data_IF_056720231719
#
_entry.id   IF_056720231719
#
_cell.length_a   1.000
_cell.length_b   1.000
_cell.length_c   1.000
_cell.angle_alpha   90.00
_cell.angle_beta   90.00
_cell.angle_gamma   90.00
#
_symmetry.space_group_name_H-M   'P 1'
#
loop_
_entity.id
_entity.type
_entity.pdbx_description
1 polymer ?
#
# COMPACT_ATOMS: atom_id res chain seq x y z
N UNK A 1 -20.13 -5.39 -30.75
CA UNK A 1 -18.57 -5.62 -30.17
C UNK A 1 -17.82 -5.52 -31.66
N UNK A 2 -16.81 -5.00 -32.03
CA UNK A 2 -16.22 -4.65 -32.96
C UNK A 2 -15.18 -6.23 -33.76
N UNK A 3 -15.12 -6.34 -34.74
CA UNK A 3 -14.22 -7.53 -35.04
C UNK A 3 -12.58 -7.50 -34.69
N UNK A 4 -12.23 -5.86 -34.35
CA UNK A 4 -10.94 -5.90 -33.31
C UNK A 4 -11.02 -6.50 -32.41
N UNK A 5 -12.12 -6.22 -31.65
CA UNK A 5 -12.05 -6.30 -29.86
C UNK A 5 -11.71 -8.01 -29.57
N UNK A 6 -12.14 -8.96 -30.87
CA UNK A 6 -11.85 -10.43 -30.73
C UNK A 6 -10.91 -11.04 -31.59
N UNK A 7 -10.11 -10.26 -31.78
CA UNK A 7 -8.56 -10.11 -32.34
C UNK A 7 -7.79 -10.16 -31.36
N UNK A 8 -7.95 -8.99 -30.74
CA UNK A 8 -6.90 -8.80 -30.17
C UNK A 8 -7.20 -9.58 -27.97
N UNK A 9 -8.57 -9.98 -28.01
CA UNK A 9 -8.65 -11.31 -27.24
C UNK A 9 -8.45 -12.65 -27.23
N UNK A 10 -8.06 -13.05 -28.69
CA UNK A 10 -7.55 -14.33 -29.17
C UNK A 10 -5.47 -14.04 -28.97
N UNK A 11 -5.57 -12.95 -29.25
CA UNK A 11 -4.27 -12.57 -29.13
C UNK A 11 -3.58 -12.98 -27.71
N UNK A 12 -4.19 -12.30 -26.71
CA UNK A 12 -3.27 -12.15 -24.99
C UNK A 12 -3.88 -13.77 -24.79
N UNK A 13 -5.14 -14.90 -25.41
CA UNK A 13 -4.71 -15.82 -24.83
C UNK A 13 -4.16 -16.59 -25.27
N UNK A 14 -3.66 -16.89 -26.55
CA UNK A 14 -2.42 -17.45 -26.69
C UNK A 14 -1.01 -17.72 -27.15
N UNK A 15 -0.51 -16.26 -26.71
CA UNK A 15 0.94 -15.85 -26.02
C UNK A 15 1.32 -17.16 -24.80
N UNK A 16 0.47 -17.11 -23.93
CA UNK A 16 1.34 -17.82 -22.86
C UNK A 16 1.66 -19.60 -23.52
N UNK A 17 0.75 -20.03 -23.89
CA UNK A 17 0.80 -21.64 -24.31
C UNK A 17 1.71 -22.05 -25.41
N UNK A 18 1.79 -20.71 -26.07
CA UNK A 18 3.10 -21.05 -27.01
C UNK A 18 4.81 -20.69 -26.28
N UNK A 19 4.94 -20.05 -25.59
CA UNK A 19 6.26 -19.70 -24.43
C UNK A 19 6.49 -21.07 -23.81
N UNK A 20 5.11 -21.77 -23.27
CA UNK A 20 4.92 -23.11 -22.45
C UNK A 20 5.66 -24.80 -23.21
N UNK A 21 5.28 -24.03 -24.50
CA UNK A 21 5.86 -25.45 -25.72
C UNK A 21 7.24 -25.23 -26.26
N UNK A 22 7.70 -24.33 -26.29
CA UNK A 22 9.06 -23.96 -26.74
C UNK A 22 10.22 -24.56 -25.23
N UNK A 23 9.71 -23.92 -23.83
CA UNK A 23 10.57 -24.26 -23.25
C UNK A 23 10.91 -25.94 -22.61
N UNK A 24 9.56 -26.43 -22.86
CA UNK A 24 9.87 -28.11 -22.98
C UNK A 24 10.68 -29.07 -23.79
N UNK A 25 10.47 -28.41 -25.47
CA UNK A 25 11.33 -28.78 -26.53
C UNK A 25 13.15 -29.05 -25.95
N UNK A 26 13.53 -27.80 -25.45
CA UNK A 26 14.73 -27.43 -25.21
C UNK A 26 15.43 -28.01 -24.21
N UNK A 27 14.44 -29.02 -23.27
CA UNK A 27 14.61 -29.74 -21.94
C UNK A 27 15.45 -31.24 -22.27
N UNK A 28 15.87 -31.96 -23.40
CA UNK A 28 16.55 -33.46 -23.25
C UNK A 28 18.07 -32.94 -22.93
N UNK A 29 18.68 -32.23 -22.82
CA UNK A 29 20.07 -32.03 -22.68
C UNK A 29 20.43 -31.46 -21.05
N UNK A 30 19.48 -31.09 -20.34
CA UNK A 30 19.56 -31.19 -18.65
C UNK A 30 19.98 -32.21 -18.00
N UNK A 31 19.37 -32.83 -18.16
CA UNK A 31 19.01 -34.74 -17.86
C UNK A 31 20.69 -35.25 -17.78
N UNK A 32 21.56 -35.14 -19.14
CA UNK A 32 22.95 -35.42 -19.21
C UNK A 32 23.83 -34.53 -18.50
N UNK A 33 23.68 -33.34 -17.96
CA UNK A 33 24.73 -32.88 -17.21
C UNK A 33 24.61 -33.24 -15.70
N UNK A 34 23.24 -33.31 -15.19
CA UNK A 34 23.11 -33.78 -13.71
C UNK A 34 23.59 -34.80 -13.51
N UNK A 35 24.20 -36.42 -13.86
CA UNK A 35 24.99 -37.33 -13.82
C UNK A 35 26.54 -37.13 -13.35
N UNK A 36 27.08 -36.39 -14.07
CA UNK A 36 28.40 -35.80 -13.58
C UNK A 36 28.86 -34.98 -12.08
N UNK A 37 27.94 -34.08 -11.63
CA UNK A 37 28.22 -33.37 -10.42
C UNK A 37 27.72 -34.06 -9.46
N UNK A 38 27.13 -35.21 -8.75
CA UNK A 38 27.49 -35.84 -7.80
C UNK A 38 28.67 -35.75 -7.02
N UNK A 39 29.58 -35.96 -6.81
CA UNK A 39 30.41 -35.89 -6.32
C UNK A 39 30.80 -34.80 -5.15
N UNK A 40 30.76 -33.31 -5.98
CA UNK A 40 31.23 -32.08 -5.44
C UNK A 40 30.45 -31.74 -4.33
N UNK A 41 28.92 -32.08 -4.87
CA UNK A 41 27.62 -31.18 -3.99
C UNK A 41 27.99 -32.35 -2.42
N UNK A 42 28.76 -33.23 -2.27
CA UNK A 42 28.57 -33.69 -1.26
C UNK A 42 30.03 -32.82 -0.07
N UNK A 43 30.79 -32.24 -0.36
CA UNK A 43 31.93 -31.68 -0.27
C UNK A 43 31.25 -30.41 0.23
N UNK A 44 30.47 -29.47 -0.23
CA UNK A 44 29.46 -28.54 0.07
C UNK A 44 28.53 -28.79 1.17
N UNK A 45 28.20 -30.06 1.41
CA UNK A 45 27.28 -30.17 2.48
C UNK A 45 27.60 -29.53 3.84
N UNK A 46 28.43 -29.64 4.71
CA UNK A 46 28.66 -28.92 5.93
C UNK A 46 28.89 -27.06 5.64
N UNK A 47 28.87 -26.65 4.61
CA UNK A 47 28.80 -24.93 4.44
C UNK A 47 27.40 -24.72 3.95
N UNK A 48 26.58 -25.78 3.53
CA UNK A 48 24.72 -25.83 3.45
C UNK A 48 24.20 -25.96 4.41
N UNK A 49 24.70 -26.56 5.35
CA UNK A 49 24.32 -26.77 6.74
C UNK A 49 24.55 -25.87 7.95
N UNK A 50 25.46 -24.74 7.50
CA UNK A 50 25.31 -23.66 8.46
C UNK A 50 24.48 -23.19 8.89
N UNK A 51 24.06 -22.93 10.05
CA UNK A 51 22.64 -22.32 10.50
C UNK A 51 23.33 -20.66 9.78
N UNK A 52 22.32 -20.73 8.36
CA UNK A 52 22.38 -19.28 7.70
C UNK A 52 21.73 -18.32 8.68
N UNK A 53 22.98 -17.78 9.53
CA UNK A 53 23.18 -16.55 10.23
C UNK A 53 21.47 -15.89 9.17
N UNK A 54 20.65 -15.85 9.29
CA UNK A 54 19.57 -15.01 9.37
C UNK A 54 20.27 -13.91 9.25
N UNK A 55 20.83 -13.15 8.63
CA UNK A 55 20.45 -11.62 8.76
C UNK A 55 18.90 -11.21 9.00
N UNK A 56 18.62 -11.12 10.05
CA UNK A 56 17.52 -9.87 10.53
C UNK A 56 18.14 -8.82 10.10
N UNK A 57 17.53 -8.53 8.95
CA UNK A 57 17.14 -7.50 8.29
C UNK A 57 16.46 -7.08 9.64
N UNK A 58 17.96 -5.85 10.54
CA UNK A 58 17.47 -5.23 11.59
C UNK A 58 16.45 -4.41 10.81
N UNK A 59 15.26 -3.93 12.09
CA UNK A 59 13.98 -3.23 11.67
C UNK A 59 14.35 -2.01 10.52
N UNK A 60 14.03 -2.33 9.44
CA UNK A 60 14.33 -1.44 8.46
C UNK A 60 13.96 -0.02 8.91
N UNK A 61 15.08 0.70 8.86
CA UNK A 61 14.41 2.30 8.81
C UNK A 61 13.39 2.98 8.50
N UNK A 62 12.11 2.51 8.19
CA UNK A 62 11.25 3.21 7.77
C UNK A 62 11.09 4.78 7.31
N UNK A 63 11.33 5.45 7.10
CA UNK A 63 11.43 6.91 6.38
C UNK A 63 10.74 7.61 7.86
N UNK A 64 10.87 8.57 8.83
CA UNK A 64 9.84 9.25 9.44
C UNK A 64 9.06 10.15 8.06
N UNK A 65 9.13 10.61 7.25
CA UNK A 65 8.64 11.18 6.59
C UNK A 65 6.77 10.20 5.92
N UNK A 66 7.21 8.79 5.60
CA UNK A 66 5.98 8.45 6.09
C UNK A 66 4.91 8.27 6.77
N UNK A 67 5.03 9.20 8.29
CA UNK A 67 4.43 9.70 9.15
C UNK A 67 3.77 11.08 8.76
N UNK A 68 4.01 11.54 8.27
CA UNK A 68 3.48 12.86 7.90
C UNK A 68 2.38 12.87 6.35
N UNK A 69 2.19 11.71 6.09
CA UNK A 69 1.70 11.54 4.45
C UNK A 69 0.21 11.64 5.36
N UNK A 70 -1.17 11.79 4.87
CA UNK A 70 -2.52 11.69 5.29
C UNK A 70 -3.01 10.04 5.21
N UNK A 71 -4.14 9.71 5.34
CA UNK A 71 -4.62 8.55 4.72
C UNK A 71 -3.79 7.36 5.21
N UNK A 72 -3.63 7.71 6.91
CA UNK A 72 -3.50 6.17 7.82
C UNK A 72 -2.20 6.01 6.95
N UNK A 73 -1.08 6.16 5.99
CA UNK A 73 0.21 6.03 5.81
C UNK A 73 0.79 5.49 6.60
N UNK A 74 1.38 6.56 7.43
CA UNK A 74 2.11 6.41 8.71
C UNK A 74 1.73 5.14 9.75
N UNK A 75 0.73 5.08 9.80
CA UNK A 75 0.15 3.60 10.61
C UNK A 75 0.30 2.76 9.61
N UNK A 76 0.18 2.35 8.52
CA UNK A 76 0.52 1.14 7.38
C UNK A 76 2.24 1.18 7.39
N UNK A 77 2.78 2.33 7.33
CA UNK A 77 4.35 2.59 7.77
C UNK A 77 4.67 1.98 9.19
N UNK A 78 4.30 1.94 10.20
CA UNK A 78 4.35 1.35 11.53
C UNK A 78 4.21 -0.04 11.65
N UNK A 79 3.80 -0.73 10.33
CA UNK A 79 2.90 -1.74 10.82
C UNK A 79 1.62 -1.97 11.61
N UNK A 80 0.97 -1.25 11.61
CA UNK A 80 -0.39 -0.49 12.57
C UNK A 80 -1.84 -0.75 11.41
N UNK A 81 -1.96 -1.81 10.19
CA UNK A 81 -2.98 -2.19 9.67
C UNK A 81 -4.43 -1.73 10.16
N UNK A 82 -4.91 -1.87 11.59
CA UNK A 82 -6.03 -2.02 11.91
C UNK A 82 -6.01 -0.16 11.85
N UNK A 83 -5.36 0.24 12.70
CA UNK A 83 -4.92 2.12 12.82
C UNK A 83 -5.17 2.79 10.97
N UNK A 84 -4.07 2.32 10.31
CA UNK A 84 -4.44 2.67 9.21
C UNK A 84 -5.15 2.88 8.42
N UNK A 85 -6.62 1.46 8.71
CA UNK A 85 -7.53 1.38 8.21
C UNK A 85 -8.83 2.22 8.40
N UNK A 86 -8.82 2.81 9.95
CA UNK A 86 -9.46 3.72 10.18
C UNK A 86 -9.01 4.85 10.01
N UNK A 87 -8.14 5.21 10.14
CA UNK A 87 -7.44 6.66 9.35
C UNK A 87 -7.64 7.25 7.82
N UNK A 88 -7.48 6.09 7.33
CA UNK A 88 -8.02 6.46 5.28
C UNK A 88 -9.29 6.53 5.33
N UNK A 89 -10.74 5.18 6.21
CA UNK A 89 -11.62 5.58 6.32
C UNK A 89 -12.09 6.92 6.10
N UNK A 90 -11.99 7.32 7.64
CA UNK A 90 -12.39 8.48 8.34
C UNK A 90 -12.20 9.40 7.09
N UNK A 91 -10.80 9.94 6.99
CA UNK A 91 -10.19 10.73 5.92
C UNK A 91 -10.77 10.24 4.93
N UNK A 92 -11.28 9.40 3.94
CA UNK A 92 -11.69 9.23 2.83
C UNK A 92 -13.22 9.69 3.00
N UNK A 93 -13.83 9.12 3.81
CA UNK A 93 -15.18 10.00 3.97
C UNK A 93 -15.22 11.64 4.66
N UNK A 94 -14.63 12.15 5.00
CA UNK A 94 -14.34 13.22 5.77
C UNK A 94 -14.47 14.21 4.38
N UNK A 95 -12.66 13.96 3.38
CA UNK A 95 -12.63 14.42 2.08
C UNK A 95 -13.81 14.50 0.92
N UNK A 96 -14.33 13.06 1.01
CA UNK A 96 -15.50 12.75 -0.02
C UNK A 96 -16.76 13.51 0.15
N UNK A 97 -17.05 13.38 1.22
CA UNK A 97 -18.15 14.58 1.91
C UNK A 97 -17.84 15.88 1.41
N UNK A 98 -16.41 16.69 1.55
CA UNK A 98 -16.59 17.65 1.16
C UNK A 98 -16.26 17.88 0.03
N UNK A 99 -15.96 16.91 -1.02
CA UNK A 99 -15.62 17.30 -2.57
C UNK A 99 -17.29 17.09 -3.33
N UNK A 100 -18.14 16.53 -2.24
CA UNK A 100 -19.24 15.88 -2.79
C UNK A 100 -20.05 17.16 -2.96
N UNK A 101 -20.02 17.68 -1.18
CA UNK A 101 -20.99 19.23 -1.19
C UNK A 101 -20.25 19.93 -1.85
N UNK A 102 -19.42 20.04 -2.58
CA UNK A 102 -18.91 21.40 -2.62
C UNK A 102 -18.93 20.88 -4.72
N UNK A 103 -18.88 19.74 -5.16
CA UNK A 103 -19.59 19.79 -6.61
C UNK A 103 -21.47 19.65 -6.49
N UNK A 104 -21.88 19.62 -5.52
CA UNK A 104 -23.80 19.61 -5.31
C UNK A 104 -23.74 21.11 -5.66
N UNK A 105 -22.73 22.11 -4.46
CA UNK A 105 -22.86 23.57 -4.38
C UNK A 105 -22.73 24.11 -6.16
N UNK A 106 -21.78 23.93 -6.48
CA UNK A 106 -21.30 24.48 -7.85
C UNK A 106 -22.52 23.97 -8.98
N UNK A 107 -23.02 22.71 -8.68
CA UNK A 107 -24.29 22.58 -9.95
C UNK A 107 -25.47 23.07 -9.03
N UNK A 108 -25.97 23.47 -8.20
CA UNK A 108 -26.67 24.33 -7.75
C UNK A 108 -26.86 25.77 -8.13
N UNK A 109 -25.56 26.37 -9.10
CA UNK A 109 -25.61 27.62 -9.25
C UNK A 109 -26.34 28.02 -10.24
N UNK A 110 -27.18 28.83 -10.77
CA UNK A 110 -28.44 29.17 -11.85
C UNK A 110 -27.20 30.03 -12.52
N UNK A 111 -26.19 31.10 -12.11
CA UNK A 111 -25.89 31.92 -12.79
C UNK A 111 -24.20 32.47 -11.55
N UNK A 112 -22.99 32.61 -12.23
CA UNK A 112 -21.99 32.75 -11.50
C UNK A 112 -20.70 32.21 -12.07
N UNK A 113 -19.14 31.91 -11.54
CA UNK A 113 -18.19 31.90 -12.18
C UNK A 113 -17.59 30.51 -11.11
N UNK A 114 -17.21 29.26 -11.73
CA UNK A 114 -16.49 28.00 -10.80
C UNK A 114 -16.32 28.85 -9.81
N UNK A 115 -16.11 28.50 -8.03
CA UNK A 115 -15.14 28.41 -7.17
C UNK A 115 -15.95 29.87 -6.36
N UNK A 116 -16.89 30.56 -6.92
CA UNK A 116 -16.88 32.07 -6.58
C UNK A 116 -19.10 32.01 -6.34
N UNK A 117 -18.93 33.32 -5.21
CA UNK A 117 -20.32 33.16 -5.31
C UNK A 117 -21.19 33.46 -6.04
N UNK A 118 -22.28 32.96 -6.09
CA UNK A 118 -22.92 33.06 -7.67
C UNK A 118 -24.50 33.25 -7.28
N UNK A 119 -25.43 33.36 -8.39
CA UNK A 119 -26.96 33.45 -8.03
C UNK A 119 -27.44 31.83 -7.58
N UNK A 120 -28.54 31.70 -6.67
CA UNK A 120 -28.50 30.26 -6.76
C UNK A 120 -30.36 30.24 -6.75
N UNK A 121 -30.70 29.29 -7.11
CA UNK A 121 -32.46 28.73 -7.20
C UNK A 121 -33.02 28.62 -6.06
N UNK A 122 -31.92 27.46 -5.11
CA UNK A 122 -32.32 28.07 -3.43
C UNK A 122 -31.48 28.17 -2.96
N UNK A 123 -31.14 29.43 -2.22
CA UNK A 123 -30.11 29.71 -1.49
C UNK A 123 -29.59 29.03 -0.27
N UNK A 124 -30.99 28.35 0.83
CA UNK A 124 -30.93 27.69 2.02
C UNK A 124 -30.38 26.45 1.62
N UNK A 125 -30.58 25.99 0.26
CA UNK A 125 -29.77 24.61 0.32
C UNK A 125 -28.43 24.88 -0.50
N UNK A 126 -27.80 26.18 -1.28
CA UNK A 126 -26.89 26.16 -1.13
C UNK A 126 -25.83 26.64 -0.24
N UNK A 127 -26.37 27.16 1.22
CA UNK A 127 -25.80 27.51 2.31
C UNK A 127 -25.40 26.30 3.47
N UNK A 128 -26.35 25.24 3.11
CA UNK A 128 -26.03 24.25 3.67
C UNK A 128 -25.43 23.13 3.04
N UNK A 129 -24.81 23.31 1.88
CA UNK A 129 -24.25 22.47 1.14
C UNK A 129 -22.77 23.14 0.91
N UNK A 130 -22.69 24.55 1.41
CA UNK A 130 -21.80 25.00 1.58
C UNK A 130 -21.00 24.52 3.35
N UNK A 131 -21.94 24.82 4.32
CA UNK A 131 -21.80 24.52 5.29
C UNK A 131 -21.54 23.21 5.63
N UNK A 132 -21.87 22.37 5.48
CA UNK A 132 -21.23 20.60 5.11
C UNK A 132 -19.91 21.06 4.40
N UNK A 133 -19.76 21.57 3.22
CA UNK A 133 -18.19 21.27 2.53
C UNK A 133 -17.25 22.23 3.86
N UNK A 134 -17.70 22.84 4.37
CA UNK A 134 -16.41 23.52 4.96
C UNK A 134 -16.48 22.77 6.55
N UNK A 135 -17.50 22.31 6.91
CA UNK A 135 -17.55 21.24 8.21
C UNK A 135 -16.53 20.20 7.78
N UNK A 136 -16.81 19.52 6.79
CA UNK A 136 -16.13 18.19 6.35
C UNK A 136 -14.84 18.11 6.11
N UNK A 137 -14.36 19.25 5.18
CA UNK A 137 -12.93 19.28 5.17
C UNK A 137 -12.37 19.61 6.24
N UNK A 138 -13.15 20.65 7.28
CA UNK A 138 -11.81 21.21 8.44
C UNK A 138 -11.86 19.52 8.98
N UNK A 139 -12.80 19.03 9.37
CA UNK A 139 -13.06 17.43 9.78
C UNK A 139 -12.26 16.69 9.35
N UNK A 140 -11.80 16.31 8.04
CA UNK A 140 -10.73 15.86 7.50
C UNK A 140 -9.31 16.14 7.59
N UNK A 141 -9.06 17.53 7.82
CA UNK A 141 -7.59 18.02 8.54
C UNK A 141 -7.45 17.87 9.77
N UNK A 142 -8.74 17.89 10.65
CA UNK A 142 -8.23 17.62 11.91
C UNK A 142 -7.75 15.97 11.80
N UNK A 143 -8.75 14.98 11.86
CA UNK A 143 -8.31 13.82 11.57
C UNK A 143 -7.07 13.43 10.80
N UNK A 144 -7.02 13.95 9.80
CA UNK A 144 -5.30 13.76 9.27
C UNK A 144 -4.31 14.42 10.31
N UNK A 145 -4.46 15.67 10.87
CA UNK A 145 -3.28 15.82 11.73
C UNK A 145 -3.48 14.61 13.19
N UNK A 146 -4.32 13.99 13.40
CA UNK A 146 -4.42 13.11 14.30
C UNK A 146 -3.61 12.12 14.20
N UNK A 147 -3.50 11.56 12.52
CA UNK A 147 -3.22 10.22 12.40
C UNK A 147 -1.73 10.72 12.03
N UNK A 148 -1.61 11.81 11.53
CA UNK A 148 0.26 12.25 11.58
C UNK A 148 0.46 11.87 13.27
N UNK A 149 0.06 12.93 14.47
CA UNK A 149 0.69 12.49 15.54
C UNK A 149 0.55 11.50 15.96
N UNK A 150 -0.49 10.63 15.72
CA UNK A 150 -0.13 9.22 16.24
C UNK A 150 0.84 8.30 15.39
N UNK A 151 0.84 8.60 14.72
CA UNK A 151 2.02 7.78 13.25
C UNK A 151 3.44 8.24 13.98
N UNK A 152 3.78 9.21 14.08
CA UNK A 152 4.73 9.61 14.71
C UNK A 152 5.32 9.60 16.78
N UNK A 153 4.49 9.29 17.02
CA UNK A 153 4.17 8.74 18.27
C UNK A 153 4.38 6.85 18.36
N UNK A 154 3.54 6.18 17.70
CA UNK A 154 3.61 4.63 17.67
C UNK A 154 5.13 4.07 16.67
N UNK A 155 5.68 5.17 16.31
CA UNK A 155 7.05 4.47 15.52
C UNK A 155 7.70 3.48 16.50
N UNK A 156 8.13 2.42 15.72
CA UNK A 156 8.89 1.07 15.73
C UNK A 156 9.73 1.53 16.81
N UNK A 157 10.41 2.06 17.88
CA UNK A 157 11.67 2.57 18.57
C UNK A 157 13.14 0.47 17.85
N UNK A 158 13.55 1.00 17.44
CA UNK A 158 14.85 0.25 16.95
C UNK A 158 15.73 -0.62 18.75
N UNK A 159 15.13 -0.07 19.97
CA UNK A 159 16.34 0.32 21.62
C UNK A 159 15.36 -0.85 21.75
N UNK A 160 14.73 -1.75 21.88
CA UNK A 160 13.56 -3.19 22.04
C UNK A 160 14.58 -4.71 21.51
N UNK A 161 15.28 -4.06 20.94
CA UNK A 161 16.68 -5.18 20.81
C UNK A 161 17.26 -5.41 22.04
N UNK A 162 17.05 -6.00 22.71
CA UNK A 162 17.28 -6.46 23.96
C UNK A 162 18.74 -6.97 23.21
N UNK A 163 20.19 -6.65 23.33
CA UNK A 163 21.03 -7.25 22.86
C UNK A 163 21.32 -8.15 24.02
N UNK A 164 20.96 -9.35 23.73
CA UNK A 164 21.23 -10.47 24.21
C UNK A 164 22.62 -10.53 23.53
N UNK A 165 23.46 -10.73 24.30
CA UNK A 165 24.87 -10.99 23.77
C UNK A 165 25.14 -12.28 23.29
N UNK A 166 26.38 -12.70 23.05
CA UNK A 166 26.21 -13.92 22.43
C UNK A 166 26.69 -14.92 23.25
N UNK A 167 25.19 -15.28 23.79
CA UNK A 167 25.56 -16.71 24.95
C UNK A 167 24.15 -16.82 25.34
N UNK A 168 23.05 -15.84 25.30
CA UNK A 168 21.51 -15.46 26.24
C UNK A 168 20.86 -16.98 25.69
N UNK A 169 21.07 -18.17 26.28
CA UNK A 169 19.79 -18.83 25.90
C UNK A 169 18.18 -18.40 26.41
N UNK A 170 17.42 -17.88 25.82
CA UNK A 170 15.96 -17.52 26.01
C UNK A 170 15.28 -18.90 26.83
N UNK A 171 15.32 -19.06 28.03
CA UNK A 171 14.25 -20.11 29.03
C UNK A 171 12.62 -19.28 28.56
N UNK A 172 12.37 -20.05 28.29
CA UNK A 172 10.89 -19.94 28.41
C UNK A 172 10.09 -20.48 29.76
N UNK A 173 9.54 -20.13 30.50
CA UNK A 173 9.25 -20.60 31.49
C UNK A 173 7.32 -20.05 30.82
#
# INVERSE_FOLDING_TARGET
>A
MSRLSVLLLATVLLAPSLARAELLLRAPSLNAASARTAPELELLKPVLTAPQLRLDEGPKRRSALWAAIPFGVGQFANDQPVKGTLFFAAETLAFGTFAGALAAFEVSKVRGELFKWGEFEDPAAAQRLSTVSVIAFWSGVGIAALGILDAFYNRPDEERGVALGPGAVAFRF
#
